data_IF_397290609470
#
_entry.id   IF_397290609470
#
_cell.length_a   1.000
_cell.length_b   1.000
_cell.length_c   1.000
_cell.angle_alpha   90.00
_cell.angle_beta   90.00
_cell.angle_gamma   90.00
#
_symmetry.space_group_name_H-M   'P 1'
#
loop_
_entity.id
_entity.type
_entity.pdbx_description
1 polymer ?
#
# COMPACT_ATOMS: atom_id res chain seq x y z
N UNK A 1 14.24 -2.56 1.20
CA UNK A 1 13.98 -2.73 2.11
C UNK A 1 12.87 -1.28 1.90
N UNK A 2 14.08 0.00 1.83
CA UNK A 2 13.18 1.39 1.66
C UNK A 2 12.63 1.88 0.17
N UNK A 3 13.35 1.40 -0.50
CA UNK A 3 12.71 0.99 -2.37
C UNK A 3 11.48 0.54 -2.09
N UNK A 4 10.79 -0.88 -1.69
CA UNK A 4 10.00 -1.62 -1.82
C UNK A 4 8.80 -1.00 -1.08
N UNK A 5 9.32 -0.22 0.06
CA UNK A 5 8.68 0.86 0.79
C UNK A 5 7.80 1.32 0.25
N UNK A 6 8.80 2.41 -0.84
CA UNK A 6 8.28 3.76 -1.49
C UNK A 6 7.08 2.97 -2.50
N UNK A 7 7.49 2.19 -3.27
CA UNK A 7 6.61 1.40 -4.24
C UNK A 7 5.13 1.13 -3.81
N UNK A 8 5.25 0.46 -2.99
CA UNK A 8 3.92 0.13 -1.84
C UNK A 8 3.10 0.79 -1.62
N UNK A 9 3.80 2.30 -1.28
CA UNK A 9 3.00 3.34 -0.91
C UNK A 9 2.34 4.05 -1.86
N UNK A 10 3.36 3.99 -2.94
CA UNK A 10 3.05 5.01 -4.35
C UNK A 10 1.64 4.01 -5.03
N UNK A 11 1.85 2.61 -5.05
CA UNK A 11 1.20 1.44 -6.08
C UNK A 11 -0.36 2.10 -5.11
N UNK A 12 -0.23 1.68 -3.65
CA UNK A 12 -1.85 1.95 -2.62
C UNK A 12 -2.12 3.42 -3.40
N UNK A 13 -1.79 4.73 -3.28
CA UNK A 13 -1.95 5.65 -3.67
C UNK A 13 -2.69 5.61 -5.07
N UNK A 14 -2.23 5.13 -6.31
CA UNK A 14 -2.18 5.32 -7.67
C UNK A 14 -3.76 4.41 -7.71
N UNK A 15 -3.86 3.22 -6.80
CA UNK A 15 -5.13 1.99 -6.56
C UNK A 15 -5.94 3.46 -5.72
N UNK A 16 -6.16 3.47 -5.26
CA UNK A 16 -6.81 4.95 -4.11
C UNK A 16 -7.48 5.79 -4.97
N UNK A 17 -6.67 6.16 -5.75
CA UNK A 17 -7.22 7.26 -6.46
C UNK A 17 -8.44 7.21 -7.77
N UNK A 18 -8.66 5.83 -8.01
CA UNK A 18 -9.34 5.16 -8.71
C UNK A 18 -10.85 4.92 -7.95
N UNK A 19 -10.79 5.13 -6.44
CA UNK A 19 -11.96 4.82 -5.69
C UNK A 19 -12.57 5.69 -4.96
N UNK A 20 -11.50 6.46 -4.02
CA UNK A 20 -11.41 7.19 -3.41
C UNK A 20 -11.35 8.81 -3.39
N UNK A 21 -11.49 9.64 -2.43
CA UNK A 21 -11.45 11.21 -2.93
C UNK A 21 -10.01 11.26 -2.61
N UNK A 22 -9.18 12.20 -3.11
CA UNK A 22 -8.10 12.55 -3.07
C UNK A 22 -7.08 12.83 -1.80
N UNK A 23 -7.67 13.14 -0.88
CA UNK A 23 -7.64 13.45 0.71
C UNK A 23 -7.09 11.82 1.15
N UNK A 24 -7.75 11.23 0.63
CA UNK A 24 -7.47 9.11 1.03
C UNK A 24 -6.45 9.06 0.43
N UNK A 25 -5.87 9.14 -0.59
CA UNK A 25 -4.73 9.14 -1.19
C UNK A 25 -3.95 9.45 -0.80
N UNK A 26 -3.30 10.40 0.28
CA UNK A 26 -2.16 10.53 1.05
C UNK A 26 -2.26 9.26 2.52
N UNK A 27 -3.10 9.04 2.79
CA UNK A 27 -3.47 8.46 3.74
C UNK A 27 -3.16 6.97 3.07
N UNK A 28 -3.49 6.39 2.15
CA UNK A 28 -3.05 5.31 1.31
C UNK A 28 -1.86 4.88 1.15
N UNK A 29 -1.05 6.24 0.56
CA UNK A 29 0.65 6.23 0.40
C UNK A 29 1.39 5.73 2.12
N UNK A 30 0.95 6.44 3.37
CA UNK A 30 1.01 6.21 4.37
C UNK A 30 0.85 5.07 4.91
N UNK A 31 -0.44 4.08 4.46
CA UNK A 31 -0.24 3.24 4.92
C UNK A 31 0.83 2.17 4.47
N UNK A 32 0.98 2.44 2.84
CA UNK A 32 1.67 1.29 2.22
C UNK A 32 2.87 1.35 2.63
N UNK A 33 3.35 2.89 2.95
CA UNK A 33 5.10 2.95 3.46
C UNK A 33 5.26 2.19 5.01
N UNK A 34 4.12 3.04 5.68
CA UNK A 34 3.94 1.82 7.00
C UNK A 34 4.22 0.56 7.49
N UNK A 35 3.51 0.52 6.25
CA UNK A 35 3.59 -1.12 6.23
C UNK A 35 5.04 -1.90 6.57
N UNK A 36 5.87 -1.80 5.97
CA UNK A 36 7.35 -2.00 6.24
C UNK A 36 8.13 -1.63 7.30
N UNK A 37 7.53 -0.54 8.28
CA UNK A 37 7.95 0.17 9.26
C UNK A 37 8.48 -0.88 10.62
N UNK A 38 8.15 -1.94 10.46
CA UNK A 38 8.21 -3.03 11.85
C UNK A 38 9.64 -3.58 11.00
N UNK A 39 9.89 -4.03 9.72
CA UNK A 39 10.85 -4.36 9.40
C UNK A 39 12.20 -3.71 8.44
N UNK A 40 11.93 -2.59 8.82
CA UNK A 40 13.26 -1.32 8.57
C UNK A 40 13.69 -0.92 9.50
N UNK A 41 13.06 -1.07 10.94
CA UNK A 41 13.08 -0.86 12.91
C UNK A 41 13.90 -2.01 13.42
N UNK A 42 13.10 -2.83 12.75
CA UNK A 42 13.10 -4.59 13.48
C UNK A 42 12.63 -4.44 14.81
N UNK A 43 11.00 -3.95 14.83
CA UNK A 43 10.78 -4.23 16.32
C UNK A 43 9.29 -4.47 15.88
N UNK A 44 8.15 -4.84 16.40
CA UNK A 44 6.90 -5.06 15.97
C UNK A 44 6.48 -3.90 15.63
N UNK A 45 4.98 -4.00 14.50
CA UNK A 45 4.80 -2.88 13.93
C UNK A 45 4.18 -1.98 14.93
N UNK A 46 3.51 -2.39 16.26
CA UNK A 46 2.87 -2.01 17.19
C UNK A 46 3.57 -1.07 18.08
N UNK A 47 5.20 -1.60 18.27
CA UNK A 47 5.96 -0.70 18.96
C UNK A 47 6.14 0.51 17.75
N UNK A 48 6.07 0.15 16.66
CA UNK A 48 7.18 1.11 15.23
C UNK A 48 5.77 2.53 15.67
N UNK A 49 4.69 1.84 15.75
CA UNK A 49 3.53 3.49 15.72
C UNK A 49 3.32 4.10 16.78
N UNK A 50 4.01 3.50 18.03
CA UNK A 50 3.27 3.76 19.46
C UNK A 50 4.15 5.70 19.19
N UNK A 51 5.13 6.00 18.69
CA UNK A 51 5.24 7.12 19.04
C UNK A 51 4.27 8.06 17.82
N UNK A 52 3.34 8.07 16.86
CA UNK A 52 3.52 8.10 15.69
C UNK A 52 1.59 8.39 15.80
N UNK A 53 1.17 9.43 15.75
CA UNK A 53 0.16 10.09 15.90
C UNK A 53 -0.80 10.02 14.08
N UNK A 54 -1.64 8.50 13.86
CA UNK A 54 -2.68 8.70 12.75
C UNK A 54 -3.51 8.34 12.44
N UNK A 55 -4.40 8.80 11.26
CA UNK A 55 -5.76 8.56 11.56
C UNK A 55 -6.24 7.09 11.57
N UNK A 56 -7.19 6.90 12.41
CA UNK A 56 -7.81 5.59 12.36
C UNK A 56 -8.02 4.65 12.01
N UNK A 57 -8.29 4.67 10.20
CA UNK A 57 -7.98 4.05 9.37
C UNK A 57 -7.08 3.69 8.54
N UNK A 58 -5.90 4.09 8.76
CA UNK A 58 -4.49 3.53 8.85
C UNK A 58 -3.89 3.00 9.63
N UNK A 59 -4.51 3.29 10.81
CA UNK A 59 -3.85 2.02 11.70
C UNK A 59 -4.67 0.81 11.97
N UNK A 60 -6.13 1.16 11.16
CA UNK A 60 -7.23 -0.28 11.38
C UNK A 60 -6.55 -0.96 10.69
N UNK A 61 -5.71 -0.51 8.67
CA UNK A 61 -5.18 -1.25 8.08
C UNK A 61 -3.61 -2.03 8.18
N UNK A 62 -2.86 -1.05 9.28
CA UNK A 62 -1.65 -1.52 9.49
C UNK A 62 -1.55 -2.63 10.83
N UNK A 63 -2.58 -2.49 11.83
CA UNK A 63 -2.68 -3.44 12.69
C UNK A 63 -3.47 -4.35 12.74
N UNK A 64 -4.75 -4.62 12.16
CA UNK A 64 -5.96 -5.07 12.12
C UNK A 64 -6.14 -5.65 11.22
N UNK A 65 -5.84 -5.19 9.61
CA UNK A 65 -6.34 -5.68 8.70
C UNK A 65 -7.35 -5.08 8.19
N UNK A 66 -7.68 -4.15 8.86
CA UNK A 66 -9.34 -4.00 8.80
C UNK A 66 -9.72 -2.21 8.06
N UNK A 67 -10.74 -2.32 7.63
CA UNK A 67 -11.06 -0.47 7.31
C UNK A 67 -11.18 -0.30 5.99
N UNK A 68 -11.25 0.87 5.71
CA UNK A 68 -11.34 1.33 3.72
C UNK A 68 -9.96 0.95 3.27
N UNK A 69 -8.73 0.86 4.07
CA UNK A 69 -7.29 0.97 3.63
C UNK A 69 -6.93 -0.63 3.35
N UNK A 70 -7.31 -1.55 4.03
CA UNK A 70 -7.25 -3.16 4.31
C UNK A 70 -6.90 -3.62 2.94
N UNK A 71 -8.16 -3.68 1.83
CA UNK A 71 -8.11 -4.61 0.40
C UNK A 71 -7.06 -3.69 -0.20
N UNK A 72 -6.95 -2.50 -0.35
CA UNK A 72 -5.62 -2.01 -1.00
C UNK A 72 -4.58 -2.58 -0.83
N UNK A 73 -4.28 -2.48 0.69
CA UNK A 73 -2.66 -2.98 1.05
C UNK A 73 -2.63 -4.37 0.54
N UNK A 74 -3.98 -5.51 0.92
CA UNK A 74 -4.37 -6.85 0.72
C UNK A 74 -3.45 -6.95 -0.45
N UNK A 75 -3.90 -6.45 -1.79
CA UNK A 75 -3.33 -6.11 -2.84
C UNK A 75 -2.68 -6.11 -3.12
N UNK A 76 -1.74 -5.08 -2.92
CA UNK A 76 -0.49 -4.75 -3.30
C UNK A 76 0.68 -5.63 -2.45
N UNK A 77 0.26 -6.45 -1.82
CA UNK A 77 0.99 -7.48 -1.22
C UNK A 77 1.07 -8.57 -1.88
N UNK A 78 0.28 -9.07 -2.69
CA UNK A 78 -0.57 -9.82 -3.55
C UNK A 78 0.17 -10.02 -5.02
N UNK A 79 0.41 -8.47 -5.40
CA UNK A 79 1.44 -8.22 -6.31
C UNK A 79 2.85 -8.21 -6.05
N UNK A 80 2.98 -7.86 -5.14
CA UNK A 80 4.68 -8.29 -4.20
C UNK A 80 5.43 -9.72 -4.67
N UNK A 81 4.06 -10.32 -4.20
CA UNK A 81 4.58 -12.07 -3.26
C UNK A 81 3.91 -13.12 -5.01
N UNK A 82 3.40 -12.45 -6.26
CA UNK A 82 2.72 -13.02 -7.01
C UNK A 82 1.58 -14.14 -6.30
N UNK A 83 1.09 -14.02 -5.60
CA UNK A 83 -0.07 -14.62 -4.87
C UNK A 83 -1.57 -14.39 -6.02
N UNK A 84 -1.34 -15.38 -7.15
CA UNK A 84 -2.90 -14.71 -7.89
C UNK A 84 -4.23 -14.92 -7.80
N UNK A 85 -4.14 -15.63 -6.67
CA UNK A 85 -5.46 -16.19 -6.70
C UNK A 85 -5.92 -15.17 -5.69
N UNK A 86 -5.35 -14.33 -4.28
CA UNK A 86 -5.36 -13.02 -3.87
C UNK A 86 -5.69 -11.73 -4.53
N UNK A 87 -4.25 -11.91 -5.50
CA UNK A 87 -4.63 -10.83 -6.55
C UNK A 87 -5.95 -11.11 -7.26
N UNK A 88 -6.67 -11.70 -7.44
CA UNK A 88 -7.99 -12.02 -8.57
C UNK A 88 -9.50 -11.86 -7.74
N UNK A 89 -9.24 -12.07 -6.22
CA UNK A 89 -10.05 -11.46 -5.05
C UNK A 89 -10.11 -10.43 -4.94
N UNK A 90 -9.31 -9.89 -4.52
CA UNK A 90 -9.55 -8.66 -4.14
C UNK A 90 -9.57 -7.61 -5.32
N UNK A 91 -8.73 -7.73 -6.39
CA UNK A 91 -9.22 -7.19 -7.49
C UNK A 91 -10.88 -7.08 -7.60
N UNK A 92 -11.20 -8.17 -7.68
CA UNK A 92 -12.64 -8.36 -8.08
C UNK A 92 -13.45 -7.04 -6.95
N UNK A 93 -12.91 -7.82 -5.87
CA UNK A 93 -14.06 -6.81 -4.63
C UNK A 93 -13.87 -5.49 -4.62
N UNK A 94 -12.53 -4.97 -5.38
CA UNK A 94 -12.65 -3.40 -5.46
C UNK A 94 -13.20 -3.40 -6.80
N UNK A 95 -13.34 -4.01 -7.71
CA UNK A 95 -14.36 -3.98 -8.94
C UNK A 95 -12.81 -2.88 -10.55
N UNK A 96 -11.53 -3.37 -9.69
CA UNK A 96 -10.66 -3.29 -10.35
C UNK A 96 -10.16 -4.23 -11.36
N UNK A 97 -9.60 -3.99 -12.60
CA UNK A 97 -9.28 -4.77 -13.74
C UNK A 97 -7.65 -5.48 -13.48
N UNK A 98 -7.14 -6.38 -13.91
CA UNK A 98 -5.99 -6.72 -13.90
C UNK A 98 -5.14 -5.38 -14.39
N UNK A 99 -5.38 -5.07 -15.60
CA UNK A 99 -4.85 -4.25 -16.57
C UNK A 99 -4.87 -2.86 -15.52
N UNK A 100 -5.39 -2.32 -15.37
CA UNK A 100 -5.46 -1.10 -13.99
C UNK A 100 -4.92 -1.49 -13.05
N UNK A 101 -4.21 -2.40 -12.74
CA UNK A 101 -3.78 -2.99 -11.31
C UNK A 101 -1.95 -2.74 -11.80
N UNK A 102 -2.21 -3.39 -12.93
CA UNK A 102 -0.45 -3.42 -13.48
C UNK A 102 0.02 -2.10 -13.71
N UNK A 103 -0.62 -1.78 -14.43
CA UNK A 103 -0.90 -0.30 -14.74
C UNK A 103 0.14 0.73 -13.70
N UNK A 104 -0.50 0.62 -12.49
CA UNK A 104 -0.48 1.17 -11.07
C UNK A 104 1.00 0.38 -10.88
N UNK A 105 0.85 -0.41 -11.08
CA UNK A 105 2.94 -1.07 -10.43
C UNK A 105 3.65 -0.62 -11.01
N UNK A 106 3.34 -0.86 -12.42
CA UNK A 106 4.50 0.00 -13.30
C UNK A 106 4.96 1.75 -12.92
N UNK A 107 3.91 2.04 -13.06
CA UNK A 107 3.93 3.80 -12.98
C UNK A 107 5.09 3.81 -11.31
N UNK A 108 4.02 3.45 -10.63
CA UNK A 108 5.01 3.32 -8.60
C UNK A 108 6.27 2.27 -9.04
N UNK A 109 6.95 1.76 -9.80
CA UNK A 109 8.01 1.16 -9.90
C UNK A 109 8.80 2.15 -10.58
N UNK A 110 8.38 2.70 -11.85
CA UNK A 110 9.17 4.15 -12.81
C UNK A 110 9.79 5.44 -11.96
N UNK A 111 8.24 5.76 -10.27
CA UNK A 111 8.57 6.89 -9.76
C UNK A 111 9.26 6.48 -8.82
N UNK A 112 9.04 5.35 -8.34
CA UNK A 112 10.42 4.99 -7.43
C UNK A 112 12.21 5.00 -7.88
N UNK A 113 12.40 4.55 -9.24
CA UNK A 113 13.64 4.74 -9.83
C UNK A 113 13.37 6.33 -10.11
N UNK A 114 12.91 7.11 -10.31
CA UNK A 114 13.06 8.44 -10.56
C UNK A 114 13.66 8.65 -9.51
N UNK A 115 13.29 8.28 -8.32
CA UNK A 115 13.44 9.18 -6.95
C UNK A 115 15.03 8.60 -6.18
N UNK A 116 15.31 7.63 -7.13
CA UNK A 116 16.79 7.12 -6.98
C UNK A 116 17.74 7.00 -8.06
N UNK A 117 17.03 7.60 -9.07
CA UNK A 117 17.82 7.64 -10.68
C UNK A 117 18.69 8.85 -10.38
N UNK A 118 18.42 9.81 -9.53
CA UNK A 118 19.13 11.46 -9.41
C UNK A 118 20.71 11.23 -8.33
#
# INVERSE_FOLDING_TARGET
VGQTAVVRGRLMELLAAELLPPEECDNAFVVGVFSLLDTMLNVPLEKALESVALPQPVTDALLHGTGVFAPFLELTKACESGDDATFARVADELHLSNRQVNWAHLQALAWAEDLNGD
#
